data_IF_422242112037
#
_entry.id   IF_422242112037
#
_cell.length_a   1.000
_cell.length_b   1.000
_cell.length_c   1.000
_cell.angle_alpha   90.00
_cell.angle_beta   90.00
_cell.angle_gamma   90.00
#
_symmetry.space_group_name_H-M   'P 1'
#
loop_
_entity.id
_entity.type
_entity.pdbx_description
1 polymer ?
#
# COMPACT_ATOMS: atom_id res chain seq x y z
N UNK A 1 30.83 -25.20 1.16
CA UNK A 1 30.83 -24.40 2.32
C UNK A 1 30.45 -22.92 2.02
N UNK A 2 29.10 -22.85 2.60
CA UNK A 2 28.48 -21.45 2.39
C UNK A 2 28.67 -20.07 2.49
N UNK A 3 29.54 -19.78 1.48
CA UNK A 3 30.68 -18.45 1.81
C UNK A 3 29.09 -17.20 2.52
N UNK A 4 29.78 -17.39 3.41
CA UNK A 4 28.69 -16.03 4.67
C UNK A 4 29.29 -15.31 3.83
N UNK A 5 28.98 -14.12 3.93
CA UNK A 5 28.95 -12.90 3.04
C UNK A 5 29.67 -11.90 4.30
N UNK A 6 31.16 -11.89 3.81
CA UNK A 6 31.97 -11.09 4.86
C UNK A 6 32.37 -10.00 4.31
N UNK A 7 32.33 -8.90 4.73
CA UNK A 7 32.78 -7.50 4.31
C UNK A 7 32.36 -6.25 4.87
N UNK A 8 33.24 -5.32 5.30
CA UNK A 8 32.69 -3.81 5.37
C UNK A 8 30.99 -3.45 4.95
N UNK A 9 30.91 -2.84 5.97
CA UNK A 9 29.50 -2.08 4.93
C UNK A 9 29.64 -1.57 4.12
N UNK A 10 30.64 -0.96 3.42
CA UNK A 10 31.17 -0.08 2.39
C UNK A 10 31.41 -1.17 1.55
N UNK A 11 32.06 -2.25 1.54
CA UNK A 11 32.08 -3.23 0.87
C UNK A 11 31.00 -3.88 -0.03
N UNK A 12 29.96 -4.52 1.02
CA UNK A 12 28.77 -5.12 0.95
C UNK A 12 27.83 -4.27 -0.01
N UNK A 13 27.77 -2.82 0.17
CA UNK A 13 27.08 -1.90 -0.43
C UNK A 13 27.67 -1.54 -2.06
N UNK A 14 29.19 -1.50 -2.26
CA UNK A 14 29.70 -1.73 -3.49
C UNK A 14 29.39 -2.43 -4.26
N UNK A 15 29.09 -3.74 -3.88
CA UNK A 15 29.15 -5.26 -4.30
C UNK A 15 27.40 -4.97 -4.57
N UNK A 16 26.23 -4.35 -3.91
CA UNK A 16 24.83 -4.86 -4.25
C UNK A 16 25.02 -3.43 -5.39
N UNK A 17 25.84 -2.74 -5.64
CA UNK A 17 25.67 -1.89 -6.87
C UNK A 17 25.73 -2.45 -7.79
N UNK A 18 27.08 -3.22 -8.01
CA UNK A 18 27.24 -3.98 -9.25
C UNK A 18 26.24 -5.14 -9.53
N UNK A 19 25.75 -5.86 -8.76
CA UNK A 19 24.54 -6.81 -8.97
C UNK A 19 23.45 -6.18 -9.46
N UNK A 20 22.99 -5.05 -8.97
CA UNK A 20 22.29 -3.73 -9.23
C UNK A 20 22.02 -4.02 -10.85
N UNK A 21 23.31 -3.50 -11.27
CA UNK A 21 23.53 -2.88 -12.68
C UNK A 21 23.66 -3.83 -13.50
N UNK A 22 24.49 -5.09 -12.88
CA UNK A 22 23.90 -6.79 -13.66
C UNK A 22 22.68 -6.84 -14.46
N UNK A 23 21.47 -6.62 -13.31
CA UNK A 23 20.51 -7.01 -13.51
C UNK A 23 19.62 -5.57 -14.33
N UNK A 24 20.13 -4.64 -14.37
CA UNK A 24 19.28 -3.54 -14.85
C UNK A 24 18.15 -3.91 -16.21
N UNK A 25 18.46 -4.29 -16.90
CA UNK A 25 17.89 -5.07 -18.15
C UNK A 25 16.36 -5.81 -17.59
N UNK A 26 16.41 -6.50 -16.51
CA UNK A 26 15.58 -7.15 -16.06
C UNK A 26 14.47 -6.79 -15.64
N UNK A 27 13.51 -6.46 -16.29
CA UNK A 27 11.72 -5.85 -15.99
C UNK A 27 10.93 -6.94 -14.89
N UNK A 28 11.04 -6.35 -13.59
CA UNK A 28 9.95 -7.06 -12.49
C UNK A 28 8.31 -6.57 -12.93
N UNK A 29 6.96 -7.65 -13.37
CA UNK A 29 5.99 -7.12 -13.16
C UNK A 29 5.91 -6.14 -12.40
N UNK A 30 4.00 -5.44 -12.71
CA UNK A 30 4.56 -3.76 -11.64
C UNK A 30 3.74 -3.56 -10.20
N UNK A 31 3.21 -5.06 -10.50
CA UNK A 31 2.99 -5.10 -8.91
C UNK A 31 3.96 -6.22 -7.79
N UNK A 32 5.52 -6.47 -8.73
CA UNK A 32 5.91 -6.11 -8.17
C UNK A 32 7.25 -5.23 -7.67
N UNK A 33 6.89 -4.24 -7.62
CA UNK A 33 6.86 -3.20 -7.33
C UNK A 33 6.19 -2.31 -6.12
N UNK A 34 7.57 -1.34 -5.19
CA UNK A 34 6.57 -0.49 -4.26
C UNK A 34 6.69 0.65 -4.38
N UNK A 35 5.69 1.31 -4.23
CA UNK A 35 5.64 2.52 -4.87
C UNK A 35 6.27 3.76 -4.09
N UNK A 36 6.68 4.40 -5.27
CA UNK A 36 8.16 5.50 -5.24
C UNK A 36 7.93 6.83 -4.64
N UNK A 37 6.69 7.37 -5.19
CA UNK A 37 6.09 8.50 -4.86
C UNK A 37 6.34 9.17 -3.24
N UNK A 38 6.62 9.95 -2.93
CA UNK A 38 6.40 11.23 -1.81
C UNK A 38 4.98 11.71 -1.65
N UNK A 39 4.22 11.55 -2.40
CA UNK A 39 3.09 12.06 -2.26
C UNK A 39 2.11 11.30 -1.58
N UNK A 40 1.60 11.93 -0.21
CA UNK A 40 0.75 11.79 0.89
C UNK A 40 1.52 11.60 1.82
N UNK A 41 3.20 11.43 1.84
CA UNK A 41 4.32 11.01 2.93
C UNK A 41 4.68 12.39 3.99
N UNK A 42 3.86 12.26 5.27
CA UNK A 42 3.97 13.36 6.02
C UNK A 42 5.69 13.37 6.49
N UNK A 43 6.32 14.65 6.77
CA UNK A 43 7.60 14.90 7.26
C UNK A 43 8.06 14.17 8.24
N UNK A 44 7.16 13.63 9.16
CA UNK A 44 7.48 12.68 10.40
C UNK A 44 7.72 11.42 9.98
N UNK A 45 6.77 10.79 9.25
CA UNK A 45 7.41 9.93 8.32
C UNK A 45 8.10 9.15 7.47
N UNK A 46 8.81 10.23 6.77
CA UNK A 46 10.41 10.22 6.18
C UNK A 46 10.99 9.09 6.08
N UNK A 47 11.65 9.08 7.88
CA UNK A 47 12.80 7.89 7.67
C UNK A 47 12.09 6.79 7.86
N UNK A 48 10.76 6.31 8.10
CA UNK A 48 10.40 5.16 7.45
C UNK A 48 10.18 5.13 6.11
N UNK A 49 9.43 5.88 5.03
CA UNK A 49 9.13 5.42 3.95
C UNK A 49 10.62 5.46 3.56
N UNK A 50 11.91 5.85 3.68
CA UNK A 50 12.85 6.01 3.18
C UNK A 50 13.45 4.43 3.74
N UNK A 51 13.53 3.81 4.52
CA UNK A 51 13.72 2.56 4.90
C UNK A 51 12.63 1.57 4.11
N UNK A 52 11.82 1.63 4.05
CA UNK A 52 10.85 0.84 3.12
C UNK A 52 11.22 0.58 1.75
N UNK A 53 11.45 2.14 1.10
CA UNK A 53 12.09 2.26 -0.37
C UNK A 53 13.25 1.43 -0.53
N UNK A 54 14.52 1.56 0.61
CA UNK A 54 15.58 0.98 0.40
C UNK A 54 15.50 -0.43 0.60
N UNK A 55 14.81 -0.77 1.49
CA UNK A 55 14.33 -2.53 1.63
C UNK A 55 14.04 -2.97 0.42
N UNK A 56 13.02 -1.85 -0.25
CA UNK A 56 12.21 -2.35 -1.63
C UNK A 56 13.57 -2.87 -2.91
N UNK A 57 14.41 -1.73 -2.77
CA UNK A 57 15.15 -1.68 -3.52
C UNK A 57 16.29 -3.36 -3.35
N UNK A 58 16.18 -3.74 -2.44
CA UNK A 58 17.51 -5.34 -2.46
C UNK A 58 16.88 -5.87 -2.64
N UNK A 59 15.11 -6.22 -2.37
CA UNK A 59 14.29 -7.01 -2.47
C UNK A 59 13.87 -7.21 -4.27
N UNK A 60 13.79 -6.20 -4.86
CA UNK A 60 13.51 -6.44 -6.11
C UNK A 60 15.07 -6.85 -6.76
N UNK A 61 16.31 -6.30 -6.15
CA UNK A 61 17.08 -6.70 -7.56
C UNK A 61 17.46 -8.07 -6.83
N UNK A 62 17.16 -8.76 -5.82
CA UNK A 62 16.70 -10.17 -5.52
C UNK A 62 15.63 -11.15 -6.47
N UNK A 63 14.74 -10.28 -6.27
CA UNK A 63 13.98 -11.48 -7.60
C UNK A 63 14.24 -11.42 -8.83
N UNK A 64 14.66 -10.09 -9.29
CA UNK A 64 15.56 -10.17 -10.97
C UNK A 64 16.50 -10.74 -10.93
N UNK A 65 17.30 -10.92 -9.89
CA UNK A 65 18.32 -12.42 -9.77
C UNK A 65 17.17 -13.58 -9.96
N UNK A 66 16.86 -13.72 -8.96
CA UNK A 66 16.04 -14.57 -9.06
C UNK A 66 15.16 -15.41 -10.33
N UNK A 67 14.81 -14.09 -10.94
CA UNK A 67 14.08 -14.48 -12.39
C UNK A 67 14.77 -14.96 -13.23
N UNK A 68 16.30 -15.21 -13.45
CA UNK A 68 17.58 -15.52 -14.49
C UNK A 68 18.08 -16.78 -13.90
N UNK A 69 17.35 -17.44 -12.60
CA UNK A 69 18.22 -18.83 -12.58
C UNK A 69 17.02 -19.92 -12.98
N UNK A 70 17.26 -20.86 -12.72
CA UNK A 70 16.84 -22.11 -13.50
C UNK A 70 15.81 -22.52 -12.31
N UNK A 71 14.34 -23.06 -12.43
CA UNK A 71 13.56 -22.78 -12.21
C UNK A 71 12.84 -24.38 -10.93
N UNK A 72 14.02 -25.16 -11.74
CA UNK A 72 14.05 -26.58 -10.49
C UNK A 72 15.02 -26.89 -9.80
N UNK A 73 15.54 -25.99 -9.68
CA UNK A 73 16.09 -25.72 -8.24
C UNK A 73 15.36 -25.40 -7.06
N UNK A 74 15.17 -26.50 -6.25
CA UNK A 74 14.20 -26.28 -5.00
C UNK A 74 14.50 -25.21 -3.65
N UNK A 75 15.67 -24.62 -4.02
CA UNK A 75 16.12 -24.06 -2.75
C UNK A 75 16.19 -22.48 -3.65
N UNK A 76 16.35 -22.10 -4.53
CA UNK A 76 15.53 -20.80 -5.24
C UNK A 76 14.78 -20.81 -5.11
N UNK A 77 13.86 -21.74 -5.52
CA UNK A 77 11.90 -21.42 -4.96
C UNK A 77 11.57 -21.27 -4.01
N UNK A 78 12.25 -21.63 -2.64
CA UNK A 78 12.06 -21.08 -1.46
C UNK A 78 12.57 -19.61 -0.93
N UNK A 79 14.03 -19.79 -1.86
CA UNK A 79 13.82 -17.98 -1.62
C UNK A 79 13.37 -17.31 -2.13
N UNK A 80 12.94 -17.48 -3.48
CA UNK A 80 12.01 -16.57 -4.27
C UNK A 80 10.71 -16.52 -3.10
N UNK A 81 10.05 -17.43 -3.02
CA UNK A 81 8.76 -17.41 -2.18
C UNK A 81 9.40 -16.12 -0.68
N UNK A 82 10.12 -16.53 0.06
CA UNK A 82 10.77 -15.46 1.13
C UNK A 82 11.06 -13.69 0.46
N UNK A 83 11.17 -13.67 -0.37
CA UNK A 83 11.30 -12.75 -1.12
C UNK A 83 10.16 -12.13 -1.70
N UNK A 84 9.60 -12.92 -2.17
CA UNK A 84 8.08 -12.63 -2.44
C UNK A 84 7.31 -11.77 -1.21
N UNK A 85 7.17 -12.43 -0.35
CA UNK A 85 6.17 -12.58 1.07
C UNK A 85 7.02 -11.11 1.25
N UNK A 86 8.39 -10.69 1.97
CA UNK A 86 9.19 -9.79 1.99
C UNK A 86 8.51 -8.42 1.44
N UNK A 87 8.74 -8.58 0.34
CA UNK A 87 8.31 -7.60 -1.28
C UNK A 87 6.79 -6.88 -0.59
N UNK A 88 6.14 -8.01 -0.62
CA UNK A 88 4.49 -7.73 -0.27
C UNK A 88 4.54 -7.21 0.94
N UNK A 89 4.85 -7.62 2.17
CA UNK A 89 4.99 -6.77 3.70
C UNK A 89 5.48 -5.36 3.19
N UNK A 90 6.59 -4.68 2.37
CA UNK A 90 6.77 -4.01 2.38
C UNK A 90 6.20 -2.91 1.55
N UNK A 91 5.16 -3.59 0.38
CA UNK A 91 3.92 -3.27 -0.42
C UNK A 91 2.86 -2.34 1.16
N UNK A 92 2.72 -3.59 2.29
CA UNK A 92 2.02 -3.01 2.75
C UNK A 92 2.29 -1.91 3.73
N UNK A 93 3.30 -2.17 4.17
CA UNK A 93 3.83 -1.08 4.61
C UNK A 93 3.64 0.29 4.15
N UNK A 94 3.76 0.38 3.04
CA UNK A 94 4.12 2.02 2.43
C UNK A 94 2.54 2.20 2.14
N UNK A 95 1.80 1.51 2.08
CA UNK A 95 0.19 1.25 1.85
C UNK A 95 -0.36 2.33 3.57
N UNK A 96 -0.08 1.65 4.10
CA UNK A 96 -0.17 2.02 5.43
C UNK A 96 -0.02 3.48 6.26
N UNK A 97 1.45 3.59 5.42
CA UNK A 97 1.87 4.95 5.63
C UNK A 97 1.02 6.13 5.08
N UNK A 98 0.97 5.73 3.59
CA UNK A 98 -0.07 6.57 2.53
C UNK A 98 -1.53 6.64 3.52
N UNK A 99 -2.00 5.93 3.59
CA UNK A 99 -3.36 5.89 4.51
C UNK A 99 -3.70 6.24 5.48
N UNK A 100 -2.66 6.21 6.62
CA UNK A 100 -2.51 6.85 7.91
C UNK A 100 -2.41 8.37 7.90
N UNK A 101 -1.71 8.69 6.43
CA UNK A 101 -1.38 10.22 6.58
C UNK A 101 -2.35 11.29 5.48
N UNK A 102 -2.93 10.66 5.00
CA UNK A 102 -4.26 10.61 4.23
C UNK A 102 -5.87 10.87 3.98
N UNK A 103 -5.79 10.21 5.06
CA UNK A 103 -7.33 9.86 5.71
C UNK A 103 -7.43 9.67 7.14
N UNK A 104 -8.19 10.34 7.88
CA UNK A 104 -8.67 10.62 9.18
C UNK A 104 -8.55 8.67 9.52
N UNK A 105 -8.10 9.33 11.13
CA UNK A 105 -7.89 7.80 11.95
C UNK A 105 -9.15 7.07 11.88
N UNK A 106 -10.39 7.74 11.70
CA UNK A 106 -11.31 6.36 11.32
C UNK A 106 -11.25 4.96 10.34
N UNK A 107 -10.93 5.86 8.94
CA UNK A 107 -10.47 5.22 7.78
C UNK A 107 -9.45 4.71 8.19
N UNK A 108 -8.26 4.94 8.09
CA UNK A 108 -6.83 4.23 8.98
C UNK A 108 -7.18 2.74 9.40
N UNK A 109 -8.16 2.84 10.56
CA UNK A 109 -8.17 2.11 11.38
C UNK A 109 -9.27 0.68 10.62
N UNK A 110 -10.09 1.33 9.42
CA UNK A 110 -11.12 0.65 8.77
C UNK A 110 -9.86 -0.04 7.76
N UNK A 111 -9.07 0.38 7.15
CA UNK A 111 -8.28 -0.05 6.00
C UNK A 111 -7.40 -1.23 6.72
N UNK A 112 -6.67 -1.20 7.71
CA UNK A 112 -5.81 -2.24 8.96
C UNK A 112 -6.33 -2.95 9.42
N UNK A 113 -7.89 -3.22 9.31
CA UNK A 113 -8.49 -3.82 9.83
C UNK A 113 -9.27 -4.57 8.49
N UNK A 114 -9.26 -4.26 7.44
CA UNK A 114 -9.30 -4.78 6.57
C UNK A 114 -8.33 -5.92 5.87
N UNK A 115 -7.03 -4.86 6.10
CA UNK A 115 -6.10 -5.94 5.69
C UNK A 115 -5.73 -7.33 6.83
N UNK A 116 -5.83 -6.87 8.26
CA UNK A 116 -5.70 -8.68 8.66
C UNK A 116 -7.12 -9.36 9.09
N UNK A 117 -8.11 -9.12 8.12
CA UNK A 117 -9.36 -9.50 8.16
C UNK A 117 -9.90 -9.69 6.77
N UNK A 118 -9.88 -9.95 5.65
CA UNK A 118 -10.10 -9.52 4.05
C UNK A 118 -11.82 -10.00 3.92
N UNK A 119 -12.30 -10.88 5.07
CA UNK A 119 -13.60 -10.65 4.94
C UNK A 119 -14.48 -10.15 6.16
N UNK A 120 -14.30 -8.89 6.79
CA UNK A 120 -14.58 -8.47 7.62
C UNK A 120 -15.70 -7.86 7.38
N UNK A 121 -16.11 -7.50 6.34
CA UNK A 121 -17.46 -7.37 5.99
C UNK A 121 -18.18 -8.41 4.37
N UNK A 122 -18.78 -8.87 5.54
CA UNK A 122 -19.79 -9.66 4.49
C UNK A 122 -20.85 -9.39 3.16
N UNK A 123 -20.98 -9.29 2.58
CA UNK A 123 -21.18 -9.22 0.91
C UNK A 123 -22.72 -8.24 1.28
N UNK A 124 -23.59 -8.92 2.56
CA UNK A 124 -24.92 -8.38 2.95
C UNK A 124 -24.57 -7.20 3.94
N UNK A 125 -23.46 -7.25 4.41
CA UNK A 125 -22.54 -5.67 5.44
C UNK A 125 -22.84 -4.64 4.25
N UNK A 126 -22.33 -4.74 3.28
CA UNK A 126 -22.02 -4.23 2.16
C UNK A 126 -23.23 -3.42 1.52
N UNK A 127 -23.67 -4.10 1.61
CA UNK A 127 -25.26 -3.58 0.49
C UNK A 127 -26.19 -2.65 1.60
N UNK A 128 -26.18 -3.53 2.75
CA UNK A 128 -27.02 -2.63 3.61
C UNK A 128 -26.07 -1.18 3.91
N UNK A 129 -24.73 -0.82 3.53
CA UNK A 129 -23.92 0.00 3.82
C UNK A 129 -24.49 0.76 2.69
N UNK A 130 -24.70 0.68 1.60
CA UNK A 130 -24.77 1.28 0.36
C UNK A 130 -26.35 1.88 0.44
N UNK A 131 -26.84 1.21 0.80
CA UNK A 131 -28.29 1.67 1.13
C UNK A 131 -28.69 2.71 2.47
N UNK A 132 -27.84 2.53 3.19
CA UNK A 132 -27.85 3.57 4.16
C UNK A 132 -27.31 4.69 3.90
N UNK A 133 -26.06 4.75 3.10
CA UNK A 133 -25.55 6.02 2.20
C UNK A 133 -26.63 6.79 1.02
N UNK A 134 -27.16 5.65 0.42
CA UNK A 134 -28.04 6.90 -0.60
C UNK A 134 -29.27 7.00 -0.03
N UNK A 135 -29.76 6.71 1.13
CA UNK A 135 -30.79 6.99 2.32
C UNK A 135 -30.67 8.74 2.65
N UNK A 136 -29.05 8.67 2.96
CA UNK A 136 -28.26 9.76 3.97
C UNK A 136 -28.35 10.91 2.57
N UNK A 137 -27.79 10.20 1.51
CA UNK A 137 -27.53 11.34 0.46
C UNK A 137 -29.22 12.46 -0.18
N UNK A 138 -29.98 11.32 -0.03
CA UNK A 138 -31.66 11.82 0.03
C UNK A 138 -32.06 12.83 0.88
N UNK A 139 -31.49 12.15 2.22
CA UNK A 139 -32.19 12.83 3.27
C UNK A 139 -30.97 14.45 3.07
N UNK A 140 -30.12 14.78 2.96
CA UNK A 140 -29.23 15.65 2.95
C UNK A 140 -30.09 16.66 1.90
N UNK A 141 -30.46 15.41 0.60
CA UNK A 141 -31.41 16.75 -0.65
C UNK A 141 -32.83 17.38 -0.28
N UNK A 142 -33.01 16.64 0.64
CA UNK A 142 -34.87 16.28 1.40
C UNK A 142 -34.55 17.58 2.15
N UNK A 143 -33.28 18.23 3.24
CA UNK A 143 -33.12 19.32 3.89
C UNK A 143 -33.11 20.62 3.32
N UNK A 144 -32.47 20.54 2.19
CA UNK A 144 -31.96 21.81 1.56
C UNK A 144 -33.59 22.50 0.63
N UNK A 145 -34.33 21.39 0.42
CA UNK A 145 -35.37 21.87 -0.78
C UNK A 145 -36.81 22.38 0.30
N UNK A 146 -36.61 21.94 1.90
CA UNK A 146 -37.83 22.55 2.89
C UNK A 146 -37.00 24.10 3.10
N UNK A 147 -36.08 24.49 2.93
CA UNK A 147 -35.68 26.04 3.30
C UNK A 147 -36.08 26.97 2.23
N UNK A 148 -36.62 26.53 1.01
CA UNK A 148 -37.05 27.08 0.12
C UNK A 148 -38.52 28.01 -0.27
N UNK A 149 -39.09 27.14 1.26
CA UNK A 149 -40.83 27.98 1.45
C UNK A 149 -40.79 29.79 2.21
N UNK A 150 -40.66 30.88 1.31
CA UNK A 150 -41.11 32.05 1.44
C UNK A 150 -42.08 31.76 2.71
N UNK A 151 -42.35 32.72 3.63
CA UNK A 151 -43.25 32.55 4.51
C UNK A 151 -44.26 33.85 4.12
N UNK A 152 -45.44 33.27 3.41
CA UNK A 152 -46.76 33.87 2.98
C UNK A 152 -47.46 34.43 3.56
N UNK A 153 -47.07 35.23 5.06
CA UNK A 153 -47.73 35.99 6.28
C UNK A 153 -49.19 36.47 5.14
N UNK A 154 -50.48 36.03 5.48
CA UNK A 154 -51.77 37.10 5.72
C UNK A 154 -51.41 37.82 6.54
N UNK A 155 -51.61 39.41 5.53
CA UNK A 155 -51.96 40.65 6.61
C UNK A 155 -53.17 41.24 5.88
N UNK A 156 -54.17 41.09 6.99
CA UNK A 156 -55.81 41.66 6.77
C UNK A 156 -55.14 43.03 6.46
N UNK A 157 -55.76 43.96 5.91
CA UNK A 157 -56.21 45.27 5.75
C UNK A 157 -57.06 45.05 4.55
#
# INVERSE_FOLDING_TARGET
MPSAVYGSFSEVQAEFRAIRESVAQVKLPPDLMVGDSRAGVCRADLPKFNIIQKSARYQETVLKLLSTCDPADAAVNQVSAVSLAHLRFLQEEYMQLLVSNQFDDGTAKLFSTLQQNPAAFTPNSLENLQRAVSIAGARQYHQMCTNCIPDGRRENG
#
